data_IF_136838117535
#
_entry.id   IF_136838117535
#
_cell.length_a   1.000
_cell.length_b   1.000
_cell.length_c   1.000
_cell.angle_alpha   90.00
_cell.angle_beta   90.00
_cell.angle_gamma   90.00
#
_symmetry.space_group_name_H-M   'P 1'
#
loop_
_entity.id
_entity.type
_entity.pdbx_description
1 polymer ?
#
# COMPACT_ATOMS: atom_id res chain seq x y z
N UNK A 1 15.80 -4.04 -0.30
CA UNK A 1 16.02 -2.54 0.49
C UNK A 1 15.19 -1.09 -0.52
N UNK A 2 14.39 -0.78 0.77
CA UNK A 2 14.00 0.18 0.24
C UNK A 2 15.03 1.35 -0.70
N UNK A 3 14.64 1.87 -2.06
CA UNK A 3 15.79 2.40 -2.83
C UNK A 3 15.74 4.13 -2.24
N UNK A 4 15.58 4.27 -1.01
CA UNK A 4 15.43 5.53 -0.45
C UNK A 4 13.93 6.81 -0.51
N UNK A 5 14.23 7.63 -0.13
CA UNK A 5 12.31 8.75 -0.02
C UNK A 5 12.08 9.04 -1.01
N UNK A 6 11.96 8.01 -2.25
CA UNK A 6 11.62 8.19 -3.86
C UNK A 6 10.42 7.89 -4.02
N UNK A 7 9.65 8.30 -5.27
CA UNK A 7 8.55 7.85 -5.69
C UNK A 7 9.52 6.48 -6.97
N UNK A 8 8.70 5.45 -7.00
CA UNK A 8 9.20 4.55 -7.93
C UNK A 8 8.96 4.96 -9.43
N UNK A 9 10.13 4.64 -9.99
CA UNK A 9 9.85 4.97 -11.34
C UNK A 9 8.71 4.48 -12.45
N UNK A 10 8.55 4.79 -13.91
CA UNK A 10 7.18 4.40 -14.39
C UNK A 10 7.50 2.35 -14.46
N UNK A 11 6.45 1.78 -13.99
CA UNK A 11 6.60 0.05 -14.25
C UNK A 11 6.86 -0.33 -15.17
N UNK A 12 6.38 0.03 -16.74
CA UNK A 12 6.29 -0.47 -17.84
C UNK A 12 8.01 -0.15 -18.16
N UNK A 13 8.75 0.99 -18.15
CA UNK A 13 10.09 1.20 -18.80
C UNK A 13 11.26 0.66 -17.86
N UNK A 14 10.59 0.45 -16.70
CA UNK A 14 11.66 -0.21 -15.59
C UNK A 14 11.38 -1.94 -16.02
N UNK A 15 10.67 -2.40 -16.08
CA UNK A 15 10.41 -3.68 -16.10
C UNK A 15 11.15 -4.22 -18.09
N UNK A 16 11.01 -2.91 -18.96
CA UNK A 16 11.78 -3.16 -20.40
C UNK A 16 13.38 -3.46 -20.05
N UNK A 17 13.29 -2.33 -18.97
CA UNK A 17 15.08 -1.89 -18.76
C UNK A 17 15.57 -3.61 -18.14
N UNK A 18 14.61 -3.98 -16.85
CA UNK A 18 15.35 -5.27 -16.18
C UNK A 18 15.43 -6.51 -17.33
N UNK A 19 14.43 -6.29 -17.89
CA UNK A 19 14.10 -7.70 -19.06
C UNK A 19 15.37 -7.38 -20.14
N UNK A 20 16.23 -6.41 -20.47
CA UNK A 20 16.86 -6.02 -21.49
C UNK A 20 18.38 -6.92 -20.86
N UNK A 21 18.80 -6.08 -19.27
CA UNK A 21 19.89 -6.35 -18.95
C UNK A 21 19.58 -7.66 -17.96
N UNK A 22 18.75 -8.36 -17.51
CA UNK A 22 19.09 -9.27 -16.65
C UNK A 22 18.93 -10.71 -17.68
N UNK A 23 18.08 -10.90 -18.94
CA UNK A 23 18.52 -11.47 -20.10
C UNK A 23 19.71 -11.31 -20.78
N UNK A 24 20.42 -10.22 -21.03
CA UNK A 24 21.69 -10.24 -21.77
C UNK A 24 22.88 -10.75 -20.42
N UNK A 25 22.66 -10.11 -19.69
CA UNK A 25 24.24 -10.44 -18.50
C UNK A 25 24.04 -11.60 -18.02
N UNK A 26 22.79 -11.79 -17.33
CA UNK A 26 22.89 -13.42 -16.49
C UNK A 26 21.69 -14.30 -17.34
N UNK A 27 21.16 -14.11 -18.39
CA UNK A 27 20.54 -14.97 -18.62
C UNK A 27 18.97 -15.19 -18.16
N UNK A 28 18.62 -14.39 -17.36
CA UNK A 28 17.16 -14.31 -16.34
C UNK A 28 16.65 -14.14 -16.89
N UNK A 29 14.82 -14.76 -17.09
CA UNK A 29 13.68 -14.26 -17.92
C UNK A 29 13.12 -14.41 -16.45
N UNK A 30 11.78 -12.75 -16.40
CA UNK A 30 10.88 -13.40 -15.68
C UNK A 30 9.36 -12.56 -16.31
N UNK A 31 8.52 -12.77 -15.75
CA UNK A 31 7.17 -12.75 -16.12
C UNK A 31 6.91 -11.42 -16.56
N UNK A 32 6.81 -10.03 -15.08
CA UNK A 32 6.53 -9.31 -14.69
C UNK A 32 7.03 -8.67 -13.52
N UNK A 33 7.60 -7.24 -13.76
CA UNK A 33 8.23 -6.46 -13.13
C UNK A 33 6.96 -5.47 -11.95
N UNK A 34 7.15 -5.74 -11.08
CA UNK A 34 6.35 -4.66 -9.96
C UNK A 34 7.29 -3.59 -9.57
N UNK A 35 6.59 -2.38 -9.73
CA UNK A 35 6.91 -1.51 -8.34
C UNK A 35 6.22 -0.84 -7.54
N UNK A 36 7.08 -0.49 -6.32
CA UNK A 36 6.03 -0.20 -4.94
C UNK A 36 6.41 1.09 -4.39
N UNK A 37 5.57 1.97 -3.94
CA UNK A 37 6.09 2.79 -3.52
C UNK A 37 6.48 2.69 -1.85
N UNK A 38 7.86 3.18 -1.03
CA UNK A 38 8.22 2.59 0.00
C UNK A 38 7.45 3.29 1.32
N UNK A 39 5.99 2.16 1.73
CA UNK A 39 5.52 2.98 2.86
C UNK A 39 6.21 3.47 4.32
N UNK A 40 6.04 4.55 4.26
CA UNK A 40 6.83 5.32 5.66
C UNK A 40 6.52 4.53 7.05
N UNK A 41 6.57 3.27 7.10
CA UNK A 41 5.86 2.52 8.16
C UNK A 41 7.23 1.39 8.80
N UNK A 42 7.04 1.13 9.93
CA UNK A 42 8.38 -0.23 10.36
C UNK A 42 9.73 0.60 10.04
N UNK A 43 10.56 -0.16 10.15
CA UNK A 43 12.08 0.18 9.53
C UNK A 43 12.45 1.27 8.84
N UNK A 44 11.42 1.13 7.58
CA UNK A 44 12.10 2.48 6.51
C UNK A 44 11.41 3.92 7.66
N UNK A 45 10.40 3.81 7.77
CA UNK A 45 9.63 5.36 9.16
C UNK A 45 10.90 5.79 9.60
N UNK A 46 11.10 4.48 10.35
CA UNK A 46 12.22 4.43 11.47
C UNK A 46 13.49 5.12 11.12
N UNK A 47 14.51 4.68 9.97
CA UNK A 47 15.32 5.20 9.02
C UNK A 47 14.93 6.55 8.80
N UNK A 48 13.99 7.03 8.44
CA UNK A 48 13.41 8.90 7.81
C UNK A 48 13.40 9.33 9.17
N UNK A 49 12.57 8.94 10.31
CA UNK A 49 12.80 9.61 11.62
C UNK A 49 14.01 9.78 11.89
N UNK A 50 14.63 9.21 11.85
CA UNK A 50 16.68 8.49 12.33
C UNK A 50 17.37 9.94 11.64
N UNK A 51 16.79 10.08 10.57
CA UNK A 51 17.97 10.81 9.61
C UNK A 51 16.90 12.35 9.34
N UNK A 52 15.43 12.72 9.59
CA UNK A 52 14.93 14.21 9.80
C UNK A 52 14.47 13.98 8.40
N UNK A 53 14.35 13.03 7.82
CA UNK A 53 13.67 12.78 6.22
C UNK A 53 12.20 12.24 6.33
N UNK A 54 11.46 12.09 7.19
CA UNK A 54 9.89 11.77 7.68
C UNK A 54 8.98 12.72 6.78
N UNK A 55 9.15 13.97 7.45
CA UNK A 55 8.08 15.33 7.18
C UNK A 55 8.35 15.38 5.61
N UNK A 56 9.50 15.55 5.38
CA UNK A 56 9.93 15.52 3.76
C UNK A 56 9.52 14.81 2.79
N UNK A 57 9.52 13.28 3.39
CA UNK A 57 9.04 11.90 1.90
C UNK A 57 7.49 12.01 2.51
N UNK A 58 6.65 12.35 3.84
CA UNK A 58 5.60 12.38 3.48
C UNK A 58 4.94 13.73 2.50
N UNK A 59 5.34 14.70 2.86
CA UNK A 59 5.08 16.00 1.80
C UNK A 59 5.05 15.25 0.50
N UNK A 60 6.14 14.16 -0.03
CA UNK A 60 6.25 13.86 -1.58
C UNK A 60 5.31 12.87 -2.01
N UNK A 61 4.54 11.94 -0.68
CA UNK A 61 3.51 11.34 -0.90
C UNK A 61 2.29 11.98 -0.82
N UNK A 62 2.03 13.14 0.02
CA UNK A 62 1.15 13.61 0.11
C UNK A 62 0.81 14.56 -1.59
N UNK A 63 1.89 16.01 -2.03
CA UNK A 63 1.84 16.11 -3.14
C UNK A 63 1.89 15.88 -4.41
N UNK A 64 2.34 14.31 -4.33
CA UNK A 64 1.91 13.23 -5.06
C UNK A 64 1.20 12.29 -6.00
N UNK A 65 -0.38 12.75 -4.29
CA UNK A 65 -1.35 12.16 -4.39
C UNK A 65 -2.18 12.26 -5.28
N UNK A 66 -2.80 11.32 -6.03
CA UNK A 66 -3.72 11.01 -7.06
C UNK A 66 -5.00 10.42 -6.75
N UNK A 67 -6.22 11.30 -6.79
CA UNK A 67 -7.27 10.88 -6.54
C UNK A 67 -7.95 9.66 -7.21
N UNK A 68 -7.64 9.39 -8.67
CA UNK A 68 -7.61 8.22 -9.66
C UNK A 68 -7.21 7.27 -8.67
N UNK A 69 -6.08 7.16 -8.10
CA UNK A 69 -5.69 5.66 -7.33
C UNK A 69 -6.75 5.25 -6.54
N UNK A 70 -7.22 6.06 -5.71
CA UNK A 70 -8.15 5.79 -4.59
C UNK A 70 -9.01 4.33 -5.27
N UNK A 71 -9.83 4.53 -6.25
CA UNK A 71 -10.70 3.80 -7.11
C UNK A 71 -10.31 2.01 -6.81
N UNK A 72 -8.85 2.33 -7.10
CA UNK A 72 -7.46 0.85 -7.61
C UNK A 72 -7.23 0.71 -6.44
N UNK A 73 -7.24 1.25 -5.29
CA UNK A 73 -6.14 0.48 -3.83
C UNK A 73 -7.32 -0.45 -3.55
N UNK A 74 -6.24 -1.41 -2.87
CA UNK A 74 -6.50 -2.86 -2.25
C UNK A 74 -7.57 -2.83 -1.16
N UNK A 75 -7.68 -1.77 -0.46
CA UNK A 75 -8.65 -1.82 0.81
C UNK A 75 -9.78 -1.59 0.59
N UNK A 76 -9.82 -1.07 -0.94
CA UNK A 76 -11.66 -1.15 -1.26
C UNK A 76 -11.95 -2.36 -2.05
N UNK A 77 -11.29 -3.36 -1.79
CA UNK A 77 -11.59 -4.58 -2.34
C UNK A 77 -11.26 -5.88 -1.62
N UNK A 78 -10.54 -5.92 -0.47
CA UNK A 78 -9.69 -6.96 0.38
C UNK A 78 -9.50 -6.45 1.89
N UNK A 79 -9.60 -7.47 2.63
CA UNK A 79 -9.25 -6.96 3.80
C UNK A 79 -8.23 -8.13 4.27
N UNK A 80 -7.57 -7.39 5.62
CA UNK A 80 -6.08 -8.43 5.73
C UNK A 80 -6.62 -9.00 6.93
N UNK A 81 -6.55 -10.45 7.46
CA UNK A 81 -7.05 -11.21 8.93
C UNK A 81 -5.56 -11.41 9.42
N UNK A 82 -5.62 -10.58 10.80
CA UNK A 82 -4.34 -11.07 11.84
C UNK A 82 -4.14 -12.45 12.13
N UNK A 83 -3.50 -12.85 12.21
CA UNK A 83 -3.45 -14.55 13.08
C UNK A 83 -4.50 -14.82 13.83
N UNK A 84 -4.59 -13.55 14.78
CA UNK A 84 -5.60 -13.63 16.00
C UNK A 84 -7.00 -14.00 15.54
N UNK A 85 -7.33 -13.30 14.53
CA UNK A 85 -8.71 -13.19 13.50
C UNK A 85 -9.13 -11.66 13.55
N UNK A 86 -8.16 -10.82 14.14
CA UNK A 86 -8.88 -9.59 14.01
C UNK A 86 -8.59 -8.92 12.73
N UNK A 87 -9.66 -8.56 12.10
CA UNK A 87 -9.75 -7.93 10.61
C UNK A 87 -9.12 -6.30 10.50
N UNK A 88 -8.48 -5.87 9.40
CA UNK A 88 -7.69 -4.73 9.51
C UNK A 88 -8.21 -4.43 7.73
N UNK A 89 -8.71 -3.13 7.58
CA UNK A 89 -8.67 -2.98 6.12
C UNK A 89 -7.41 -3.38 4.98
N UNK A 90 -6.07 -3.09 5.20
CA UNK A 90 -4.85 -3.82 4.41
C UNK A 90 -3.91 -4.35 5.73
N UNK A 91 -3.02 -4.65 5.27
CA UNK A 91 -1.70 -5.51 5.65
C UNK A 91 -0.89 -4.04 6.22
N UNK A 92 -0.73 -3.42 5.90
CA UNK A 92 0.44 -1.68 6.68
C UNK A 92 -0.94 -1.92 7.64
N UNK A 93 -2.10 -1.45 7.74
CA UNK A 93 -3.20 -1.49 9.05
C UNK A 93 -2.66 -2.25 10.01
N UNK A 94 -3.11 -3.47 9.44
CA UNK A 94 -2.73 -4.49 10.12
C UNK A 94 -0.55 -4.24 11.24
N UNK A 95 0.03 -3.93 10.32
CA UNK A 95 1.58 -3.75 11.06
C UNK A 95 1.37 -2.40 11.78
N UNK A 96 0.25 -1.56 11.69
CA UNK A 96 0.13 -0.34 12.56
C UNK A 96 -0.58 -0.82 13.42
N UNK A 97 -1.01 -1.91 13.82
CA UNK A 97 -2.04 -1.77 14.84
C UNK A 97 -3.26 -1.22 14.89
N UNK A 98 -3.75 -1.10 13.60
CA UNK A 98 -5.00 -0.18 12.99
C UNK A 98 -6.52 -1.11 12.90
N UNK A 99 -6.66 -2.16 13.53
CA UNK A 99 -7.71 -2.47 13.07
C UNK A 99 -9.12 -2.33 12.79
N UNK A 100 -10.15 -2.87 12.12
CA UNK A 100 -11.20 -2.79 11.27
C UNK A 100 -12.18 -1.94 12.31
N UNK A 101 -12.74 -0.80 12.14
CA UNK A 101 -13.49 -0.11 13.34
C UNK A 101 -12.81 0.04 14.57
N UNK A 102 -11.25 0.50 14.74
CA UNK A 102 -10.51 1.04 15.53
C UNK A 102 -11.19 2.38 15.92
N UNK A 103 -11.72 2.67 16.80
CA UNK A 103 -11.78 4.41 16.89
C UNK A 103 -13.65 4.68 16.70
N UNK A 104 -14.50 3.73 16.20
CA UNK A 104 -15.53 3.89 15.99
C UNK A 104 -16.60 3.36 17.06
N UNK A 105 -17.64 3.27 17.21
CA UNK A 105 -18.54 3.33 18.02
C UNK A 105 -18.71 1.64 18.29
N UNK A 106 -18.47 1.01 17.87
CA UNK A 106 -18.52 -0.31 17.76
C UNK A 106 -17.44 -1.56 17.56
N UNK A 107 -15.77 -0.76 18.01
CA UNK A 107 -14.94 -1.82 18.84
C UNK A 107 -14.37 -2.20 17.26
N UNK A 108 -13.33 -3.03 17.43
CA UNK A 108 -12.39 -3.97 17.01
C UNK A 108 -13.47 -4.92 15.98
N UNK A 109 -13.27 -5.28 14.54
CA UNK A 109 -13.74 -6.43 14.12
C UNK A 109 -12.99 -7.44 14.17
N UNK A 110 -13.89 -8.76 14.30
CA UNK A 110 -13.09 -9.92 14.45
C UNK A 110 -13.85 -11.01 13.39
N UNK A 111 -13.09 -11.97 12.71
CA UNK A 111 -13.36 -12.81 11.72
C UNK A 111 -14.56 -13.71 12.62
N UNK A 112 -14.37 -14.17 13.97
CA UNK A 112 -16.01 -14.94 14.23
C UNK A 112 -17.18 -14.38 13.87
N UNK A 113 -16.87 -12.92 13.55
CA UNK A 113 -18.17 -12.54 13.53
C UNK A 113 -18.64 -11.50 12.01
N UNK A 114 -18.01 -12.59 11.52
CA UNK A 114 -17.86 -12.10 9.58
C UNK A 114 -19.03 -12.26 8.89
N UNK A 115 -19.78 -13.06 9.41
CA UNK A 115 -20.95 -13.22 8.55
C UNK A 115 -21.88 -11.98 9.03
N UNK A 116 -21.96 -11.52 10.38
CA UNK A 116 -22.85 -10.83 11.10
C UNK A 116 -22.30 -9.55 10.46
N UNK A 117 -20.85 -9.57 9.72
CA UNK A 117 -20.36 -8.01 9.65
C UNK A 117 -20.76 -7.87 8.33
N UNK A 118 -21.16 -8.79 7.54
CA UNK A 118 -21.46 -8.99 5.93
C UNK A 118 -23.46 -8.77 5.77
N UNK A 119 -23.51 -9.65 6.61
CA UNK A 119 -25.31 -9.20 6.74
C UNK A 119 -25.24 -8.01 7.26
N UNK A 120 -24.73 -7.33 8.14
CA UNK A 120 -25.32 -5.56 7.72
C UNK A 120 -24.55 -4.98 7.14
N UNK A 121 -23.81 -5.19 6.15
CA UNK A 121 -23.51 -4.34 5.05
C UNK A 121 -22.07 -3.32 5.67
N UNK A 122 -21.45 -4.12 7.04
CA UNK A 122 -20.19 -3.32 7.12
C UNK A 122 -19.32 -3.47 6.39
N UNK A 123 -19.00 -4.09 5.76
CA UNK A 123 -18.08 -4.66 4.78
C UNK A 123 -17.72 -4.19 3.32
N UNK A 124 -18.93 -4.20 2.97
CA UNK A 124 -19.23 -3.94 1.08
C UNK A 124 -19.57 -2.37 0.83
N UNK A 125 -19.55 -1.18 2.26
CA UNK A 125 -19.33 -0.36 2.32
C UNK A 125 -18.68 0.68 3.25
N UNK A 126 -18.17 0.02 4.45
CA UNK A 126 -17.56 0.16 5.53
C UNK A 126 -16.63 1.37 5.39
N UNK A 127 -16.39 2.51 6.39
CA UNK A 127 -15.49 3.50 6.05
C UNK A 127 -14.24 2.76 6.13
N UNK A 128 -13.09 3.08 5.38
CA UNK A 128 -11.70 2.51 5.39
C UNK A 128 -10.78 3.73 6.46
N UNK A 129 -10.10 2.43 7.11
CA UNK A 129 -9.02 3.33 8.58
C UNK A 129 -7.86 4.03 7.88
N UNK A 130 -7.51 5.14 7.32
CA UNK A 130 -6.93 5.89 6.56
C UNK A 130 -6.19 6.61 8.14
N UNK A 131 -4.53 6.63 7.50
CA UNK A 131 -3.36 7.29 8.08
C UNK A 131 -2.21 7.72 7.16
N UNK A 132 -1.26 8.54 7.88
CA UNK A 132 -0.17 8.97 6.71
C UNK A 132 0.45 8.01 5.63
N UNK A 133 0.46 6.85 6.43
CA UNK A 133 0.92 5.46 5.54
C UNK A 133 0.15 5.52 4.05
N UNK A 134 -1.41 5.76 4.30
CA UNK A 134 -2.03 5.23 3.12
C UNK A 134 -1.73 6.29 1.61
N UNK A 135 -0.82 7.30 1.91
CA UNK A 135 -0.20 8.45 1.12
C UNK A 135 0.46 7.30 -0.41
N UNK A 136 1.40 6.81 0.43
CA UNK A 136 1.80 5.70 -0.55
C UNK A 136 1.46 4.85 -1.41
N UNK A 137 0.42 4.30 -0.59
CA UNK A 137 -0.52 3.27 -2.02
C UNK A 137 -1.10 4.47 -3.50
N UNK A 138 -0.96 5.65 -2.97
CA UNK A 138 -2.14 6.79 -4.13
C UNK A 138 -0.91 7.56 -4.58
N UNK A 139 0.07 7.81 -4.20
CA UNK A 139 1.27 8.85 -4.64
C UNK A 139 1.55 8.63 -5.77
N UNK A 140 1.85 9.10 -6.77
CA UNK A 140 2.21 8.73 -8.49
C UNK A 140 1.17 7.78 -8.95
N UNK A 141 2.16 6.84 -9.46
CA UNK A 141 1.27 5.54 -10.63
C UNK A 141 0.46 4.81 -9.54
N UNK A 142 0.31 4.86 -8.02
CA UNK A 142 -0.05 3.91 -7.24
C UNK A 142 0.52 2.82 -6.85
N UNK A 143 0.46 2.37 -5.59
CA UNK A 143 0.77 1.06 -5.51
C UNK A 143 -0.05 0.53 -4.85
N UNK A 144 0.05 -1.26 -5.17
CA UNK A 144 -0.84 -2.11 -4.23
C UNK A 144 0.11 -3.55 -4.54
N UNK A 145 0.02 -4.79 -3.87
CA UNK A 145 0.65 -5.98 -4.08
C UNK A 145 0.37 -6.24 -5.61
N UNK A 146 -0.28 -5.83 -6.71
CA UNK A 146 -0.42 -5.94 -7.56
C UNK A 146 1.27 -4.81 -8.90
N UNK A 147 1.44 -4.35 -8.13
CA UNK A 147 2.41 -3.08 -8.80
C UNK A 147 1.10 -1.56 -8.62
N UNK A 148 2.22 -0.94 -10.04
CA UNK A 148 1.75 0.48 -10.25
C UNK A 148 0.08 0.94 -10.47
N UNK A 149 -0.96 0.89 -10.09
CA UNK A 149 -2.56 1.16 -10.24
C UNK A 149 -2.41 2.01 -11.49
N UNK A 150 -1.61 2.91 -12.25
CA UNK A 150 -1.94 3.14 -13.23
C UNK A 150 -0.71 3.04 -14.26
N UNK A 151 -1.37 2.66 -15.58
CA UNK A 151 -0.62 2.13 -16.49
C UNK A 151 0.32 3.31 -17.62
N UNK A 152 -0.52 4.50 -17.23
CA UNK A 152 0.29 5.92 -18.26
C UNK A 152 1.66 6.30 -17.07
N UNK A 153 2.13 6.76 -17.72
CA UNK A 153 3.61 7.64 -17.33
C UNK A 153 2.85 9.32 -16.57
N UNK A 154 2.67 10.25 -15.70
CA UNK A 154 2.69 11.74 -15.75
C UNK A 154 3.38 12.18 -16.89
#
# INVERSE_FOLDING_TARGET
NPGGPRLPPPQAALEADYRQVLERDFGIRFNRLLTLANLPVGRFGSTLVSRGEIGAYLGLLKSAHRSGNTESVMCRGLISVGRQGWLYDCDFNQMLGLPLGAGGARGSAHLRDLSTLVSRGHLENGPIQVADHCYGCTAGQGSSCGGALTTEAP
#
